data_IF_150209645994
#
_entry.id   IF_150209645994
#
_cell.length_a   1.000
_cell.length_b   1.000
_cell.length_c   1.000
_cell.angle_alpha   90.00
_cell.angle_beta   90.00
_cell.angle_gamma   90.00
#
_symmetry.space_group_name_H-M   'P 1'
#
loop_
_entity.id
_entity.type
_entity.pdbx_description
1 polymer ?
#
# COMPACT_ATOMS: atom_id res chain seq x y z
N UNK A 1 -15.82 40.91 -20.59
CA UNK A 1 -14.99 40.05 -19.47
C UNK A 1 -14.00 40.21 -20.47
N UNK A 2 -12.28 40.00 -20.14
CA UNK A 2 -11.55 40.52 -21.37
C UNK A 2 -11.15 39.04 -21.50
N UNK A 3 -10.95 38.18 -22.33
CA UNK A 3 -11.00 36.92 -22.69
C UNK A 3 -8.82 37.67 -22.17
N UNK A 4 -8.60 36.81 -21.57
CA UNK A 4 -6.71 37.44 -21.62
C UNK A 4 -6.19 36.52 -22.58
N UNK A 5 -5.91 36.82 -23.94
CA UNK A 5 -5.05 35.86 -24.24
C UNK A 5 -4.21 35.06 -24.07
N UNK A 6 -3.45 34.02 -24.32
CA UNK A 6 -2.85 33.02 -23.81
C UNK A 6 -1.52 33.63 -24.39
N UNK A 7 -0.48 34.19 -23.38
CA UNK A 7 0.75 34.42 -24.26
C UNK A 7 1.41 33.44 -24.16
N UNK A 8 2.46 33.55 -24.92
CA UNK A 8 3.65 32.49 -25.49
C UNK A 8 4.33 31.78 -24.49
N UNK A 9 4.58 32.66 -22.97
CA UNK A 9 5.51 31.71 -21.71
C UNK A 9 4.14 30.94 -21.09
N UNK A 10 3.10 31.32 -20.81
CA UNK A 10 1.72 30.71 -20.62
C UNK A 10 1.84 29.45 -21.13
N UNK A 11 1.68 29.70 -22.18
CA UNK A 11 1.51 27.99 -23.43
C UNK A 11 2.41 27.28 -22.96
N UNK A 12 3.76 27.73 -22.72
CA UNK A 12 5.37 26.74 -22.92
C UNK A 12 4.75 25.89 -21.59
N UNK A 13 4.36 26.62 -20.54
CA UNK A 13 4.28 26.67 -19.33
C UNK A 13 3.61 25.08 -19.43
N UNK A 14 2.22 25.36 -19.90
CA UNK A 14 1.54 24.16 -19.75
C UNK A 14 1.43 23.29 -20.85
N UNK A 15 2.57 23.42 -21.92
CA UNK A 15 2.86 22.41 -22.61
C UNK A 15 3.88 21.48 -21.85
N UNK A 16 4.89 21.92 -20.79
CA UNK A 16 5.17 21.16 -19.80
C UNK A 16 4.45 20.58 -19.05
N UNK A 17 3.17 20.69 -18.35
CA UNK A 17 2.75 20.35 -17.34
C UNK A 17 1.70 19.39 -18.38
N UNK A 18 1.60 19.69 -19.16
CA UNK A 18 0.12 18.80 -20.03
C UNK A 18 0.67 17.77 -20.86
N UNK A 19 1.70 18.29 -21.83
CA UNK A 19 2.65 17.05 -23.04
C UNK A 19 2.04 17.93 -24.25
N UNK A 20 2.31 17.31 -25.15
CA UNK A 20 2.06 17.86 -26.76
C UNK A 20 0.86 17.65 -26.96
N UNK A 21 -0.35 17.11 -26.13
CA UNK A 21 -1.45 16.46 -26.76
C UNK A 21 -3.02 17.00 -26.22
N UNK A 22 -3.55 17.55 -27.50
CA UNK A 22 -3.89 18.80 -26.05
C UNK A 22 -4.93 18.31 -26.11
N UNK A 23 -5.65 17.15 -26.36
CA UNK A 23 -6.56 16.34 -25.82
C UNK A 23 -6.43 16.12 -24.60
N UNK A 24 -5.47 16.23 -23.72
CA UNK A 24 -4.88 16.03 -21.98
C UNK A 24 -5.35 17.36 -21.23
N UNK A 25 -5.34 18.25 -22.50
CA UNK A 25 -5.35 19.50 -21.64
C UNK A 25 -6.61 19.59 -20.93
N UNK A 26 -7.15 20.65 -19.91
CA UNK A 26 -8.08 20.80 -19.38
C UNK A 26 -8.93 21.68 -20.68
N UNK A 27 -10.34 21.97 -20.29
CA UNK A 27 -11.56 22.17 -21.54
C UNK A 27 -11.34 23.48 -21.35
N UNK A 28 -10.88 24.25 -20.53
CA UNK A 28 -10.86 26.05 -20.27
C UNK A 28 -9.67 26.47 -21.11
N UNK A 29 -8.33 25.69 -21.06
CA UNK A 29 -6.92 25.72 -21.73
C UNK A 29 -7.03 25.71 -23.37
N UNK A 30 -7.59 24.90 -23.57
CA UNK A 30 -7.74 24.29 -25.21
C UNK A 30 -7.95 25.25 -25.99
N UNK A 31 -8.93 26.40 -25.96
CA UNK A 31 -10.08 27.17 -26.86
C UNK A 31 -8.48 28.44 -27.22
N UNK A 32 -7.81 28.37 -26.01
CA UNK A 32 -6.93 29.64 -26.10
C UNK A 32 -4.93 29.06 -26.31
N UNK A 33 -5.28 27.51 -26.61
CA UNK A 33 -3.95 26.91 -26.75
C UNK A 33 -3.77 27.06 -28.58
N UNK A 34 -5.27 26.96 -28.93
CA UNK A 34 -5.53 27.33 -30.40
C UNK A 34 -5.05 28.11 -31.06
N UNK A 35 -5.76 29.16 -30.02
CA UNK A 35 -5.50 30.56 -30.38
C UNK A 35 -4.08 31.21 -30.55
N UNK A 36 -3.05 30.53 -29.66
CA UNK A 36 -1.56 30.64 -29.32
C UNK A 36 -1.00 30.07 -30.56
N UNK A 37 -1.30 28.67 -30.91
CA UNK A 37 -0.77 28.45 -32.11
C UNK A 37 -0.98 28.63 -33.18
N UNK A 38 -2.35 28.77 -33.48
CA UNK A 38 -2.65 29.53 -34.92
C UNK A 38 -1.70 30.78 -35.10
N UNK A 39 -1.60 31.78 -33.87
CA UNK A 39 -0.76 33.40 -33.99
C UNK A 39 0.67 32.95 -33.90
N UNK A 40 1.52 31.63 -33.18
CA UNK A 40 3.14 31.99 -33.63
C UNK A 40 3.29 30.83 -34.01
N UNK A 41 3.88 30.43 -34.91
CA UNK A 41 4.79 29.23 -35.76
C UNK A 41 6.31 29.18 -34.75
N UNK A 42 6.58 29.80 -33.65
CA UNK A 42 7.60 29.26 -32.81
C UNK A 42 7.04 28.38 -31.73
N UNK A 43 5.30 28.61 -31.45
CA UNK A 43 5.00 27.30 -30.71
C UNK A 43 4.81 26.19 -31.38
N UNK A 44 4.69 26.26 -32.47
CA UNK A 44 3.79 25.14 -33.00
C UNK A 44 5.02 24.48 -33.03
N UNK A 45 6.17 24.59 -33.28
CA UNK A 45 7.68 24.33 -33.46
C UNK A 45 8.05 23.60 -32.20
N UNK A 46 7.50 23.90 -30.98
CA UNK A 46 7.63 23.71 -30.09
C UNK A 46 7.00 22.55 -29.61
N UNK A 47 5.64 22.79 -30.08
CA UNK A 47 4.23 21.64 -29.58
C UNK A 47 5.00 20.00 -30.21
N UNK A 48 5.39 20.22 -31.63
CA UNK A 48 6.02 19.51 -33.09
C UNK A 48 7.21 18.70 -32.26
N UNK A 49 8.10 19.41 -31.75
CA UNK A 49 9.44 18.71 -30.70
C UNK A 49 8.95 18.20 -29.97
N UNK A 50 7.78 18.82 -29.07
CA UNK A 50 7.44 17.71 -27.98
C UNK A 50 6.67 16.44 -28.10
N UNK A 51 5.63 16.32 -29.09
CA UNK A 51 5.04 15.50 -29.80
C UNK A 51 6.18 14.19 -30.49
N UNK A 52 7.11 15.22 -31.39
CA UNK A 52 8.35 13.89 -31.32
C UNK A 52 8.58 12.81 -30.19
N UNK A 53 9.28 14.14 -28.79
CA UNK A 53 9.67 13.10 -28.11
C UNK A 53 8.62 12.08 -27.33
N UNK A 54 7.12 12.57 -27.45
CA UNK A 54 6.16 11.67 -26.96
C UNK A 54 6.37 10.31 -28.02
N UNK A 55 6.19 10.57 -29.61
CA UNK A 55 6.08 9.69 -30.31
C UNK A 55 7.30 8.32 -29.65
N UNK A 56 8.90 8.70 -29.45
CA UNK A 56 10.00 8.09 -29.04
C UNK A 56 9.62 7.59 -27.76
N UNK A 57 8.76 8.13 -27.04
CA UNK A 57 8.40 7.13 -25.24
C UNK A 57 7.20 6.22 -25.95
N UNK A 58 5.89 6.75 -26.96
CA UNK A 58 5.00 5.61 -27.17
C UNK A 58 5.33 4.35 -27.71
N UNK A 59 6.80 4.47 -27.86
CA UNK A 59 6.90 3.26 -28.27
C UNK A 59 6.51 1.61 -27.39
N UNK A 60 6.39 0.63 -28.34
CA UNK A 60 5.63 -0.52 -27.41
C UNK A 60 6.40 -0.96 -26.16
N UNK A 61 6.16 -1.03 -25.13
CA UNK A 61 7.21 -1.66 -24.19
C UNK A 61 7.48 -3.29 -24.23
N UNK A 62 8.70 -3.48 -24.62
CA UNK A 62 9.15 -4.89 -24.48
C UNK A 62 8.69 -5.40 -23.64
N UNK A 63 8.17 -6.56 -24.68
CA UNK A 63 7.74 -7.88 -23.83
C UNK A 63 8.69 -7.94 -22.87
N UNK A 64 7.96 -8.53 -21.35
CA UNK A 64 8.37 -8.87 -20.18
C UNK A 64 8.42 -10.18 -19.78
N UNK A 65 9.32 -11.11 -19.86
CA UNK A 65 8.90 -12.70 -19.77
C UNK A 65 8.31 -12.74 -17.89
N UNK A 66 7.54 -13.56 -17.96
CA UNK A 66 6.64 -13.49 -16.58
C UNK A 66 7.85 -13.93 -15.49
N UNK A 67 9.05 -14.88 -15.89
CA UNK A 67 9.91 -15.31 -14.62
C UNK A 67 10.63 -14.18 -14.09
N UNK A 68 10.98 -13.13 -15.15
CA UNK A 68 11.62 -11.78 -15.11
C UNK A 68 10.64 -11.02 -13.66
N UNK A 69 9.44 -11.16 -13.77
CA UNK A 69 8.59 -10.34 -12.98
C UNK A 69 8.31 -11.46 -11.84
N UNK A 70 8.09 -12.77 -11.82
CA UNK A 70 8.44 -13.24 -10.32
C UNK A 70 9.54 -13.38 -9.29
N UNK A 71 10.70 -13.29 -10.29
CA UNK A 71 12.00 -12.73 -9.53
C UNK A 71 12.06 -11.40 -8.96
N UNK A 72 11.53 -10.19 -9.74
CA UNK A 72 11.65 -9.67 -9.34
C UNK A 72 10.74 -9.27 -7.91
N UNK A 73 9.60 -9.68 -7.92
CA UNK A 73 8.80 -9.92 -6.92
C UNK A 73 9.30 -10.66 -5.28
N UNK A 74 9.70 -11.43 -6.01
CA UNK A 74 10.77 -12.52 -4.85
C UNK A 74 11.64 -11.74 -4.45
N UNK A 75 12.80 -10.77 -5.36
CA UNK A 75 13.71 -9.96 -4.56
C UNK A 75 13.08 -8.81 -4.15
N UNK A 76 12.08 -8.38 -3.94
CA UNK A 76 11.42 -7.54 -3.37
C UNK A 76 11.06 -7.12 -2.04
N UNK A 77 9.83 -8.57 -2.53
CA UNK A 77 9.36 -9.60 -1.08
C UNK A 77 10.63 -10.06 0.15
N UNK A 78 11.59 -10.50 -0.61
CA UNK A 78 12.79 -11.09 0.42
C UNK A 78 13.25 -9.43 0.51
N UNK A 79 13.39 -8.61 0.25
CA UNK A 79 14.09 -7.13 1.15
C UNK A 79 13.18 -6.51 1.67
N UNK A 80 11.83 -6.43 1.52
CA UNK A 80 10.58 -6.34 2.68
C UNK A 80 10.47 -6.52 3.47
N UNK A 81 11.02 -7.77 3.88
CA UNK A 81 11.04 -8.82 4.91
C UNK A 81 12.01 -8.73 5.83
N UNK A 82 13.49 -8.72 5.37
CA UNK A 82 14.48 -8.04 5.73
C UNK A 82 15.04 -7.32 5.91
N UNK A 83 14.19 -5.88 6.00
CA UNK A 83 13.84 -4.75 7.23
C UNK A 83 13.33 -5.04 8.49
N UNK A 84 14.04 -4.71 9.58
CA UNK A 84 14.15 -4.41 10.61
C UNK A 84 13.17 -4.16 11.12
N UNK A 85 11.74 -5.06 11.63
CA UNK A 85 10.66 -4.13 12.43
C UNK A 85 10.75 -3.29 13.30
N UNK A 86 11.98 -3.12 14.01
CA UNK A 86 12.62 -2.38 15.15
C UNK A 86 11.76 -0.88 14.61
N UNK A 87 11.42 0.05 13.59
CA UNK A 87 10.73 0.99 13.50
C UNK A 87 9.33 0.71 14.44
N UNK A 88 8.75 -0.65 14.12
CA UNK A 88 7.38 -0.22 14.60
C UNK A 88 7.56 -0.82 15.86
N UNK A 89 8.36 -1.38 16.22
CA UNK A 89 8.32 -1.48 17.99
C UNK A 89 8.93 0.00 18.56
N UNK A 90 9.83 0.63 18.25
CA UNK A 90 10.20 2.29 18.11
C UNK A 90 8.93 2.98 17.47
N UNK A 91 7.90 2.91 16.98
CA UNK A 91 6.55 3.86 16.73
C UNK A 91 5.58 3.69 18.03
N UNK A 92 5.41 1.78 18.00
CA UNK A 92 4.22 1.76 19.30
C UNK A 92 5.00 2.22 20.65
N UNK A 93 6.10 1.89 20.73
CA UNK A 93 6.71 1.60 22.10
C UNK A 93 7.82 2.78 22.40
N UNK A 94 7.75 4.05 21.30
CA UNK A 94 8.54 4.67 21.34
C UNK A 94 8.71 5.56 22.14
N UNK A 95 8.03 5.42 23.41
CA UNK A 95 8.09 6.82 23.97
C UNK A 95 7.65 6.40 26.24
N UNK A 96 8.56 4.83 25.91
CA UNK A 96 8.41 4.33 26.98
C UNK A 96 9.43 3.98 27.74
N UNK A 97 10.29 3.74 28.92
CA UNK A 97 11.71 3.66 29.25
C UNK A 97 11.51 2.03 29.07
N UNK A 98 12.49 1.19 28.95
CA UNK A 98 12.54 -0.36 28.86
C UNK A 98 11.99 -0.90 30.57
N UNK A 99 11.89 0.04 31.19
CA UNK A 99 12.06 -0.03 32.65
C UNK A 99 10.66 -0.29 33.01
N UNK A 100 9.97 0.52 32.48
CA UNK A 100 8.33 0.96 32.37
C UNK A 100 8.07 -0.19 31.46
N UNK A 101 8.01 -0.43 30.77
CA UNK A 101 7.67 -2.65 30.23
C UNK A 101 7.77 -3.33 31.11
N UNK A 102 9.03 -3.51 31.96
CA UNK A 102 9.28 -4.66 32.02
C UNK A 102 8.49 -4.41 33.65
N UNK A 103 8.19 -3.74 34.24
CA UNK A 103 7.47 -3.18 35.08
C UNK A 103 5.82 -3.40 35.08
N UNK A 104 5.53 -3.15 33.75
CA UNK A 104 4.08 -3.34 33.54
C UNK A 104 4.03 -5.08 33.58
N UNK A 105 4.98 -5.80 32.97
CA UNK A 105 4.81 -7.35 32.08
C UNK A 105 5.27 -7.63 33.92
N UNK A 106 6.19 -7.79 34.79
CA UNK A 106 6.09 -7.96 36.00
C UNK A 106 4.70 -7.57 36.97
N UNK A 107 4.33 -6.23 36.73
CA UNK A 107 2.93 -6.30 37.58
C UNK A 107 2.00 -6.75 36.99
N UNK A 108 1.60 -7.22 35.52
CA UNK A 108 0.88 -8.12 35.22
C UNK A 108 0.74 -9.55 35.05
N UNK A 109 2.18 -9.66 35.52
CA UNK A 109 2.31 -11.47 35.85
C UNK A 109 2.08 -11.43 37.49
N UNK A 110 2.40 -10.32 38.59
CA UNK A 110 1.91 -10.54 39.66
C UNK A 110 0.36 -9.98 40.02
N UNK A 111 -0.10 -9.19 39.04
CA UNK A 111 -1.64 -9.57 39.63
C UNK A 111 -2.14 -10.63 38.92
N UNK A 112 -1.69 -11.05 37.94
CA UNK A 112 -2.30 -12.95 37.48
C UNK A 112 -1.98 -13.62 38.91
N UNK A 113 -0.84 -13.86 39.19
CA UNK A 113 -0.52 -14.42 40.62
C UNK A 113 -1.37 -14.37 41.76
N UNK A 114 -1.55 -12.99 41.65
CA UNK A 114 -2.45 -12.40 43.25
C UNK A 114 -3.79 -13.07 43.14
N UNK A 115 -4.69 -12.68 41.66
CA UNK A 115 -6.21 -13.06 41.22
C UNK A 115 -5.41 -14.85 41.46
N UNK A 116 -4.82 -15.43 40.49
CA UNK A 116 -5.01 -17.04 40.43
C UNK A 116 -4.36 -17.12 41.74
N UNK A 117 -3.76 -16.58 43.15
CA UNK A 117 -3.72 -17.59 44.09
C UNK A 117 -4.86 -17.33 44.95
N UNK A 118 -5.72 -15.98 44.72
CA UNK A 118 -6.75 -15.88 45.60
C UNK A 118 -8.11 -16.64 45.06
N UNK A 119 -8.31 -16.81 43.73
CA UNK A 119 -9.19 -17.99 42.86
C UNK A 119 -8.55 -19.35 43.41
N UNK A 120 -7.14 -19.75 43.71
CA UNK A 120 -6.97 -20.94 43.96
C UNK A 120 -7.53 -20.97 45.51
N UNK A 121 -7.47 -20.60 46.51
CA UNK A 121 -7.96 -20.18 47.41
C UNK A 121 -9.38 -20.27 47.69
N UNK A 122 -10.72 -19.98 46.77
CA UNK A 122 -11.73 -20.04 46.65
C UNK A 122 -12.09 -21.16 46.06
N UNK A 123 -11.89 -22.08 45.31
CA UNK A 123 -12.34 -22.86 44.37
C UNK A 123 -11.94 -23.90 45.32
N UNK A 124 -13.02 -24.97 45.53
CA UNK A 124 -12.42 -26.23 46.35
C UNK A 124 -11.94 -27.13 44.80
N UNK A 125 -10.78 -27.56 45.74
CA UNK A 125 -10.28 -28.36 44.93
C UNK A 125 -10.84 -28.92 43.57
N UNK A 126 -10.31 -28.89 42.37
CA UNK A 126 -10.96 -29.60 41.00
C UNK A 126 -11.01 -31.03 41.22
N UNK A 127 -12.70 -31.75 41.30
CA UNK A 127 -12.24 -33.48 41.29
C UNK A 127 -11.48 -33.64 39.72
N UNK A 128 -10.69 -34.76 39.99
CA UNK A 128 -9.57 -34.73 38.55
C UNK A 128 -11.24 -35.58 37.75
N UNK A 129 -11.16 -34.74 36.68
CA UNK A 129 -12.07 -35.70 35.93
C UNK A 129 -11.03 -36.40 34.97
N UNK A 130 -11.96 -37.50 34.27
CA UNK A 130 -10.82 -38.50 33.94
C UNK A 130 -10.23 -38.52 33.05
N UNK A 131 -9.26 -38.05 32.74
CA UNK A 131 -8.01 -38.04 31.26
C UNK A 131 -8.13 -38.82 29.73
N UNK A 132 -10.29 -39.68 30.49
CA UNK A 132 -10.03 -40.36 28.91
C UNK A 132 -11.46 -40.04 27.87
N UNK A 133 -11.58 -38.66 27.95
CA UNK A 133 -13.03 -38.07 27.52
C UNK A 133 -12.62 -37.33 26.46
N UNK A 134 -11.69 -36.21 26.64
CA UNK A 134 -11.55 -35.85 25.38
C UNK A 134 -10.90 -35.58 24.25
N UNK A 135 -10.34 -36.79 24.36
CA UNK A 135 -9.55 -37.53 23.07
C UNK A 135 -10.61 -37.81 22.18
N UNK A 136 -11.72 -38.32 22.32
CA UNK A 136 -12.66 -38.92 21.77
C UNK A 136 -13.69 -38.25 20.95
N UNK A 137 -13.41 -36.87 21.60
CA UNK A 137 -14.31 -35.63 20.71
C UNK A 137 -13.44 -34.54 19.89
N UNK A 138 -12.70 -34.86 19.51
CA UNK A 138 -11.57 -34.24 18.60
C UNK A 138 -11.69 -34.29 17.33
N UNK A 139 -12.35 -35.43 17.12
CA UNK A 139 -12.18 -36.76 16.25
C UNK A 139 -13.18 -36.64 15.03
N UNK A 140 -14.28 -36.05 15.06
CA UNK A 140 -15.24 -36.18 14.25
C UNK A 140 -16.32 -35.20 14.07
N UNK A 141 -15.75 -34.02 13.66
CA UNK A 141 -16.27 -32.83 13.29
C UNK A 141 -15.68 -31.94 12.01
N UNK A 142 -14.47 -32.53 11.24
CA UNK A 142 -14.36 -31.38 10.36
C UNK A 142 -15.32 -31.84 8.45
N UNK A 143 -16.51 -31.24 9.53
CA UNK A 143 -17.78 -31.00 8.06
C UNK A 143 -16.60 -30.02 6.99
N UNK A 144 -16.14 -30.62 6.11
CA UNK A 144 -16.02 -30.13 4.85
C UNK A 144 -17.07 -28.71 4.06
N UNK A 145 -16.99 -27.70 4.90
CA UNK A 145 -18.32 -26.61 4.65
C UNK A 145 -17.65 -25.58 3.29
N UNK A 146 -16.69 -26.34 2.28
CA UNK A 146 -16.35 -25.92 1.01
C UNK A 146 -16.44 -26.70 0.09
N UNK A 147 -16.80 -27.51 -0.74
CA UNK A 147 -17.30 -27.59 -2.18
C UNK A 147 -18.47 -28.62 -2.38
N UNK A 148 -19.18 -27.94 -3.20
CA UNK A 148 -19.30 -27.34 -4.32
C UNK A 148 -19.63 -28.05 -5.41
N UNK A 149 -20.89 -27.90 -5.39
CA UNK A 149 -21.89 -28.75 -6.73
C UNK A 149 -21.57 -28.56 -7.69
N UNK A 150 -21.12 -29.72 -8.46
CA UNK A 150 -20.45 -29.84 -10.28
C UNK A 150 -21.17 -31.03 -10.63
N UNK A 151 -21.78 -30.86 -11.36
CA UNK A 151 -22.75 -32.34 -12.12
C UNK A 151 -21.82 -33.26 -12.46
#
# INVERSE_FOLDING_TARGET
MRDEAMTDERFLRHLDAYGASPERWPSELRAGAEAALARSPALRAAVDEAMSFDRLLAGSPPAVEDARIDRLLSAVGAGARAVPQDGLMLLLLGRMPRRTVAGFCAALLALGWLTGGWLAGTLPAPIQAPRGQELALLHDDVVTLFDGDSQ
#
